data_IF_760981052799
#
_entry.id   IF_760981052799
#
_cell.length_a   1.000
_cell.length_b   1.000
_cell.length_c   1.000
_cell.angle_alpha   90.00
_cell.angle_beta   90.00
_cell.angle_gamma   90.00
#
_symmetry.space_group_name_H-M   'P 1'
#
loop_
_entity.id
_entity.type
_entity.pdbx_description
1 polymer ?
#
# COMPACT_ATOMS: atom_id res chain seq x y z
N UNK A 1 -10.05 -13.45 6.43
CA UNK A 1 -8.76 -13.15 6.84
C UNK A 1 -8.16 -12.30 6.05
N UNK A 2 -8.26 -10.96 6.02
CA UNK A 2 -7.93 -10.10 5.69
C UNK A 2 -6.14 -9.50 5.05
N UNK A 3 -5.97 -9.66 3.56
CA UNK A 3 -4.87 -9.75 3.18
C UNK A 3 -4.86 -8.30 2.69
N UNK A 4 -3.83 -7.53 2.85
CA UNK A 4 -3.38 -6.08 2.38
C UNK A 4 -2.28 -6.67 1.32
N UNK A 5 -2.46 -5.95 0.01
CA UNK A 5 -1.33 -6.03 -1.02
C UNK A 5 -1.20 -4.61 -1.54
N UNK A 6 0.59 -4.40 -1.64
CA UNK A 6 0.88 -3.11 -2.34
C UNK A 6 1.09 -3.70 -3.27
N UNK A 7 0.94 -2.93 -4.23
CA UNK A 7 1.88 -2.73 -5.46
C UNK A 7 2.28 -1.10 -5.97
N UNK A 8 3.35 -1.22 -6.41
CA UNK A 8 4.21 -0.09 -6.90
C UNK A 8 3.77 -0.06 -8.52
N UNK A 9 3.05 1.16 -9.14
CA UNK A 9 2.93 1.85 -10.28
C UNK A 9 5.06 2.34 -10.63
N UNK A 10 5.57 1.43 -11.14
CA UNK A 10 7.11 1.45 -11.46
C UNK A 10 6.30 1.31 -13.38
N UNK A 11 7.33 2.78 -14.34
CA UNK A 11 7.09 2.09 -15.52
C UNK A 11 7.68 1.07 -16.30
N UNK A 12 8.45 0.87 -16.13
CA UNK A 12 9.22 -0.85 -16.81
C UNK A 12 9.78 -1.59 -15.76
N UNK A 13 10.05 -1.65 -14.52
CA UNK A 13 11.08 -2.55 -13.90
C UNK A 13 9.99 -2.75 -12.92
N UNK A 14 9.93 -4.23 -12.74
CA UNK A 14 9.44 -5.45 -11.65
C UNK A 14 8.03 -5.03 -11.08
N UNK A 15 7.31 -4.87 -10.99
CA UNK A 15 6.08 -5.17 -9.98
C UNK A 15 6.19 -5.70 -8.77
N UNK A 16 6.97 -5.25 -7.61
CA UNK A 16 7.05 -5.60 -6.76
C UNK A 16 5.55 -5.33 -5.99
N UNK A 17 5.60 -6.50 -5.70
CA UNK A 17 3.90 -6.85 -5.00
C UNK A 17 4.51 -7.52 -3.48
N UNK A 18 3.90 -6.43 -2.56
CA UNK A 18 4.07 -6.69 -0.79
C UNK A 18 2.56 -7.42 -0.29
N UNK A 19 2.70 -7.88 0.47
CA UNK A 19 1.47 -8.53 0.66
C UNK A 19 1.60 -8.64 2.74
N UNK A 20 0.77 -8.06 2.83
CA UNK A 20 0.84 -8.01 4.53
C UNK A 20 -0.95 -8.36 4.72
N UNK A 21 -0.35 -9.28 6.12
CA UNK A 21 -1.22 -9.86 7.10
C UNK A 21 -2.24 -9.53 8.13
N UNK A 22 -1.75 -8.66 8.26
CA UNK A 22 -2.20 -7.05 9.33
C UNK A 22 -1.98 -5.99 8.78
N UNK A 23 -3.23 -5.36 9.30
CA UNK A 23 -3.07 -3.72 8.86
C UNK A 23 -1.64 -3.43 9.76
N UNK A 24 -1.96 -3.58 10.70
CA UNK A 24 -0.87 -3.46 11.39
C UNK A 24 0.48 -3.33 11.07
N UNK A 25 0.95 -4.16 9.84
CA UNK A 25 2.26 -4.11 9.60
C UNK A 25 2.94 -3.54 8.20
N UNK A 26 1.14 -3.40 7.55
CA UNK A 26 0.93 -2.91 6.20
C UNK A 26 1.53 -0.84 6.56
N UNK A 27 0.45 -0.51 7.88
CA UNK A 27 0.35 0.64 8.41
C UNK A 27 1.93 0.89 8.80
N UNK A 28 3.17 0.29 9.54
CA UNK A 28 4.13 0.31 9.95
C UNK A 28 5.20 0.30 8.67
N UNK A 29 4.90 -0.28 7.85
CA UNK A 29 5.50 -0.38 6.53
C UNK A 29 5.27 1.31 5.68
N UNK A 30 3.89 1.93 5.56
CA UNK A 30 3.65 3.05 5.04
C UNK A 30 4.43 4.05 5.60
N UNK A 31 4.48 3.82 6.52
CA UNK A 31 5.16 5.11 7.45
C UNK A 31 6.48 5.25 7.63
N UNK A 32 7.14 3.91 7.07
CA UNK A 32 9.07 3.70 6.87
C UNK A 32 9.01 4.87 5.11
N UNK A 33 7.97 4.81 4.70
CA UNK A 33 8.01 5.21 3.09
C UNK A 33 8.06 6.85 3.59
N UNK A 34 8.58 7.73 2.16
CA UNK A 34 8.84 8.18 1.63
C UNK A 34 7.16 8.96 0.44
N UNK A 35 7.30 10.20 1.31
CA UNK A 35 5.90 10.71 0.24
C UNK A 35 5.99 10.39 -0.95
N UNK A 36 7.32 10.73 -2.03
CA UNK A 36 7.30 10.35 -3.35
C UNK A 36 6.69 9.05 -3.65
N UNK A 37 7.44 8.21 -2.30
CA UNK A 37 7.36 6.55 -2.90
C UNK A 37 5.34 6.47 -2.39
N UNK A 38 4.83 6.71 -1.61
CA UNK A 38 3.62 6.79 -1.35
C UNK A 38 2.57 7.08 -2.33
N UNK A 39 3.39 8.08 -3.44
CA UNK A 39 2.25 8.46 -4.66
C UNK A 39 2.70 7.39 -4.99
N UNK A 40 3.62 6.43 -5.28
CA UNK A 40 3.59 5.65 -6.55
C UNK A 40 3.31 4.13 -5.89
N UNK A 41 2.67 3.63 -4.94
CA UNK A 41 1.74 2.76 -4.51
C UNK A 41 0.48 3.19 -4.47
N UNK A 42 -0.35 1.78 -4.93
CA UNK A 42 -1.68 1.19 -4.64
C UNK A 42 -1.74 0.25 -3.55
N UNK A 43 -2.45 0.57 -2.64
CA UNK A 43 -3.16 -0.88 -1.73
C UNK A 43 -4.21 -1.52 -1.66
N UNK A 44 -4.57 -2.27 -1.95
CA UNK A 44 -5.55 -3.48 -2.15
C UNK A 44 -5.84 -4.04 -1.14
N UNK A 45 -6.91 -3.86 -0.74
CA UNK A 45 -7.77 -4.59 0.42
C UNK A 45 -8.05 -6.01 0.19
N UNK A 46 -8.63 -7.09 0.53
CA UNK A 46 -8.81 -8.36 0.48
C UNK A 46 -9.72 -8.77 -0.39
N UNK A 47 -11.04 -7.90 -1.15
CA UNK A 47 -11.74 -7.94 -2.28
C UNK A 47 -11.09 -7.16 -3.18
N UNK A 48 -9.83 -6.84 -3.24
CA UNK A 48 -8.86 -6.35 -4.92
C UNK A 48 -9.68 -4.84 -5.04
N UNK A 49 -10.24 -4.53 -3.84
CA UNK A 49 -10.32 -2.72 -4.02
C UNK A 49 -9.02 -2.30 -3.74
N UNK A 50 -9.09 -1.22 -4.24
CA UNK A 50 -7.37 -0.30 -4.28
C UNK A 50 -8.00 1.11 -4.08
N UNK A 51 -6.72 1.75 -3.85
CA UNK A 51 -6.36 3.24 -3.36
C UNK A 51 -5.59 3.67 -3.28
N UNK A 52 -5.15 4.57 -4.13
CA UNK A 52 -3.87 5.09 -3.73
C UNK A 52 -3.00 5.65 -2.18
N UNK A 53 -1.53 5.01 -2.41
CA UNK A 53 -1.59 5.02 -0.89
C UNK A 53 -1.77 6.22 -0.18
N UNK A 54 -1.24 7.79 -0.58
CA UNK A 54 -2.40 8.71 0.09
C UNK A 54 -3.50 8.96 0.96
N UNK A 55 -4.70 8.28 -0.06
CA UNK A 55 -6.32 8.21 0.05
C UNK A 55 -5.93 7.14 1.56
N UNK A 56 -4.96 6.31 1.33
CA UNK A 56 -5.05 5.05 2.41
C UNK A 56 -4.57 5.72 3.82
N UNK A 57 -3.32 6.47 3.44
CA UNK A 57 -2.70 7.48 5.14
C UNK A 57 -3.61 8.33 5.30
N UNK A 58 -4.62 9.08 4.74
CA UNK A 58 -5.88 10.08 5.24
C UNK A 58 -6.91 8.83 5.63
N UNK A 59 -7.30 8.03 5.12
CA UNK A 59 -8.38 7.21 5.45
C UNK A 59 -8.27 6.65 6.78
N UNK A 60 -6.98 5.70 7.25
CA UNK A 60 -6.54 4.33 8.05
C UNK A 60 -5.82 4.84 8.79
N UNK A 61 -4.79 5.98 8.86
CA UNK A 61 -3.40 6.34 9.52
C UNK A 61 -3.71 7.60 10.06
N UNK A 62 -5.31 7.88 10.27
CA UNK A 62 -5.10 9.10 11.15
C UNK A 62 -5.19 9.04 12.61
#
# INVERSE_FOLDING_TARGET
MSTWTLRYASGDEERQELVFRRQSELNEYLHSLKVSELLRIRVYDADERHMCGKTYIYTYLH
#
